data_IF_068957971513
#
_entry.id   IF_068957971513
#
_cell.length_a   1.000
_cell.length_b   1.000
_cell.length_c   1.000
_cell.angle_alpha   90.00
_cell.angle_beta   90.00
_cell.angle_gamma   90.00
#
_symmetry.space_group_name_H-M   'P 1'
#
loop_
_entity.id
_entity.type
_entity.pdbx_description
1 polymer ?
#
# COMPACT_ATOMS: atom_id res chain seq x y z
N UNK A 1 12.42 7.20 23.24
CA UNK A 1 11.68 5.44 23.30
C UNK A 1 9.89 6.58 22.44
N UNK A 2 9.89 6.16 21.16
CA UNK A 2 8.95 6.76 20.13
C UNK A 2 7.38 6.09 21.09
N UNK A 3 6.81 7.04 21.57
CA UNK A 3 4.93 6.42 21.93
C UNK A 3 4.13 6.28 20.43
N UNK A 4 4.24 4.93 20.04
CA UNK A 4 3.14 4.47 18.99
C UNK A 4 1.93 4.91 19.21
N UNK A 5 1.43 5.66 18.27
CA UNK A 5 0.13 6.02 18.28
C UNK A 5 -0.80 5.11 17.71
N UNK A 6 -2.62 4.94 18.64
CA UNK A 6 -3.16 3.82 18.07
C UNK A 6 -3.30 3.35 16.78
N UNK A 7 -2.86 4.57 15.81
CA UNK A 7 -2.89 4.17 14.15
C UNK A 7 -1.32 3.12 13.51
N UNK A 8 -0.55 3.79 14.86
CA UNK A 8 0.77 2.56 14.29
C UNK A 8 0.58 1.40 15.66
N UNK A 9 1.73 0.13 14.45
CA UNK A 9 2.03 -0.96 15.00
C UNK A 9 3.38 -1.62 14.94
N UNK A 10 4.19 -1.27 15.65
CA UNK A 10 5.62 -2.32 15.20
C UNK A 10 4.92 -3.66 15.44
N UNK A 11 5.20 -4.54 14.39
CA UNK A 11 5.09 -5.79 14.06
C UNK A 11 6.05 -6.39 14.15
N UNK A 12 8.08 -5.65 14.00
CA UNK A 12 9.10 -6.59 14.06
C UNK A 12 10.29 -5.04 14.57
N UNK A 13 11.20 -5.34 15.00
CA UNK A 13 12.20 -4.18 15.64
C UNK A 13 12.31 -3.16 14.91
N UNK A 14 12.04 -3.42 13.43
CA UNK A 14 12.04 -1.83 12.91
C UNK A 14 11.17 -1.57 11.92
N UNK A 15 10.15 -2.64 11.36
CA UNK A 15 9.49 -2.78 10.55
C UNK A 15 7.96 -2.20 11.49
N UNK A 16 7.51 -0.33 10.76
CA UNK A 16 6.23 -0.20 11.86
C UNK A 16 5.09 0.04 10.66
N UNK A 17 3.95 -0.72 10.75
CA UNK A 17 2.86 -0.07 10.28
C UNK A 17 1.70 0.92 10.51
N UNK A 18 1.69 1.64 9.39
CA UNK A 18 0.38 3.01 9.61
C UNK A 18 -0.92 2.82 8.95
N UNK A 19 -2.03 3.13 10.13
CA UNK A 19 -3.07 3.12 9.53
C UNK A 19 -3.75 4.15 8.14
N UNK A 20 -2.79 4.74 7.83
CA UNK A 20 -2.53 4.97 6.63
C UNK A 20 -1.66 4.28 5.20
N UNK A 21 -2.20 3.39 5.80
CA UNK A 21 -1.23 2.43 4.64
C UNK A 21 -0.60 2.32 4.70
N UNK A 22 0.80 2.62 5.06
CA UNK A 22 2.13 2.84 4.94
C UNK A 22 2.99 1.69 5.57
N UNK A 23 3.95 1.11 5.25
CA UNK A 23 4.82 0.27 5.67
C UNK A 23 6.09 1.13 5.90
N UNK A 24 6.85 1.37 6.95
CA UNK A 24 7.66 1.97 7.07
C UNK A 24 9.34 1.38 7.87
N UNK A 25 9.96 0.93 7.84
CA UNK A 25 11.76 0.43 8.23
C UNK A 25 12.29 2.05 8.58
N UNK A 26 12.52 1.61 10.11
CA UNK A 26 13.08 2.81 10.64
C UNK A 26 14.45 3.17 10.63
N UNK A 27 15.38 1.56 10.51
CA UNK A 27 17.08 1.70 10.39
C UNK A 27 17.03 1.98 8.70
N UNK A 28 16.22 1.33 7.61
CA UNK A 28 16.82 1.52 6.38
C UNK A 28 16.01 2.69 5.76
N UNK A 29 15.27 3.29 6.59
CA UNK A 29 14.93 4.45 6.43
C UNK A 29 13.73 4.66 5.07
N UNK A 30 12.99 3.33 4.40
CA UNK A 30 11.93 3.41 3.56
C UNK A 30 10.52 3.57 3.76
N UNK A 31 10.24 4.30 3.70
CA UNK A 31 7.97 4.10 3.43
C UNK A 31 7.66 3.91 2.58
N UNK A 32 6.57 2.11 2.07
CA UNK A 32 6.07 1.84 1.16
C UNK A 32 4.80 1.80 1.19
N UNK A 33 4.00 2.13 0.33
CA UNK A 33 2.87 2.02 -0.09
C UNK A 33 2.70 1.46 -1.69
N UNK A 34 1.52 0.85 -1.39
CA UNK A 34 0.97 0.50 -3.05
C UNK A 34 -0.10 1.17 -3.62
N UNK A 35 -0.58 0.44 -4.87
CA UNK A 35 -1.99 0.38 -5.65
C UNK A 35 -2.71 2.10 -5.31
N UNK A 36 -1.65 3.02 -5.59
CA UNK A 36 -2.21 4.17 -5.81
C UNK A 36 -3.43 4.72 -6.86
N UNK A 37 -3.77 3.93 -7.95
CA UNK A 37 -4.83 4.22 -8.54
C UNK A 37 -4.71 5.77 -8.96
N UNK A 38 -3.84 6.19 -8.78
CA UNK A 38 -3.79 7.76 -8.99
C UNK A 38 -4.53 8.40 -10.75
N UNK A 39 -5.61 9.13 -10.32
CA UNK A 39 -6.34 9.32 -11.25
C UNK A 39 -7.75 8.99 -11.88
N UNK A 40 -8.11 7.64 -10.94
CA UNK A 40 -9.21 6.78 -10.99
C UNK A 40 -10.35 7.17 -11.61
N UNK A 41 -10.69 8.72 -10.66
CA UNK A 41 -11.85 9.46 -11.11
C UNK A 41 -11.94 10.05 -12.42
N UNK A 42 -10.83 10.38 -12.63
CA UNK A 42 -10.47 11.22 -14.51
C UNK A 42 -10.48 10.33 -15.59
N UNK A 43 -10.27 9.45 -14.91
CA UNK A 43 -10.34 7.93 -15.90
C UNK A 43 -11.90 7.59 -15.97
N UNK A 44 -13.28 7.91 -15.05
CA UNK A 44 -14.09 7.04 -14.58
C UNK A 44 -15.26 8.10 -15.19
N UNK A 45 -14.84 9.67 -15.27
CA UNK A 45 -15.31 10.72 -15.78
C UNK A 45 -14.90 10.88 -17.14
N UNK A 46 -13.80 10.34 -17.71
CA UNK A 46 -13.70 10.65 -19.01
C UNK A 46 -14.46 9.35 -19.89
N UNK A 47 -15.45 8.21 -19.07
CA UNK A 47 -15.97 7.55 -19.43
C UNK A 47 -17.34 7.39 -18.96
N UNK A 48 -17.65 8.79 -18.67
CA UNK A 48 -18.89 9.66 -18.41
C UNK A 48 -19.66 9.23 -17.25
N UNK A 49 -18.99 8.73 -15.67
CA UNK A 49 -19.60 8.38 -14.59
C UNK A 49 -19.41 9.88 -13.83
N UNK A 50 -20.13 9.80 -13.14
CA UNK A 50 -20.62 10.83 -12.14
C UNK A 50 -20.00 10.94 -11.08
N UNK A 51 -18.46 10.70 -11.10
CA UNK A 51 -17.28 10.70 -9.70
C UNK A 51 -17.11 11.95 -8.99
N UNK A 52 -17.05 11.92 -7.54
CA UNK A 52 -16.06 13.25 -7.51
C UNK A 52 -14.59 13.23 -7.48
N UNK A 53 -14.05 14.12 -7.37
CA UNK A 53 -12.69 14.67 -7.73
C UNK A 53 -12.03 14.94 -6.54
N UNK A 54 -12.10 13.70 -5.53
CA UNK A 54 -11.15 14.12 -4.26
C UNK A 54 -10.06 12.88 -3.82
N UNK A 55 -10.09 12.04 -4.77
CA UNK A 55 -9.14 10.73 -4.21
C UNK A 55 -7.75 11.57 -4.89
N UNK A 56 -7.44 11.73 -5.79
CA UNK A 56 -6.27 12.59 -6.24
C UNK A 56 -5.33 13.45 -5.13
N UNK A 57 -6.32 13.50 -4.44
CA UNK A 57 -6.03 15.51 -3.32
C UNK A 57 -6.34 14.42 -2.17
N UNK A 58 -6.68 13.40 -1.77
CA UNK A 58 -6.46 12.66 -1.03
C UNK A 58 -5.43 11.64 -0.74
N UNK A 59 -5.23 11.16 -2.11
CA UNK A 59 -3.83 10.10 -2.07
C UNK A 59 -2.60 11.33 -1.76
N UNK A 60 -2.41 12.87 -2.69
CA UNK A 60 -1.43 13.34 -2.36
C UNK A 60 -0.87 13.88 -1.02
N UNK A 61 -2.37 14.33 -0.29
CA UNK A 61 -2.23 15.03 1.17
C UNK A 61 -1.64 13.92 2.13
N UNK A 62 -1.94 12.78 1.58
CA UNK A 62 -1.60 11.56 2.73
C UNK A 62 -0.27 11.19 2.95
N UNK A 63 0.34 10.96 1.04
CA UNK A 63 1.65 10.94 0.87
C UNK A 63 2.25 12.04 1.67
N UNK A 64 2.45 13.42 1.60
CA UNK A 64 3.05 14.37 2.13
C UNK A 64 2.86 14.65 3.16
N UNK A 65 1.48 13.90 3.95
CA UNK A 65 1.93 13.77 5.68
C UNK A 65 3.01 12.71 5.84
N UNK A 66 2.81 11.36 5.38
CA UNK A 66 3.57 10.25 5.91
C UNK A 66 4.86 11.05 5.37
N UNK A 67 5.40 11.33 4.38
CA UNK A 67 6.98 11.70 4.41
C UNK A 67 7.46 12.95 5.46
N UNK A 68 6.67 13.85 5.54
CA UNK A 68 6.89 14.62 6.60
C UNK A 68 6.80 14.27 7.62
N UNK A 69 6.31 13.29 8.20
CA UNK A 69 6.44 12.95 9.59
C UNK A 69 7.61 11.76 9.46
N UNK A 70 7.51 10.52 8.94
CA UNK A 70 8.56 9.90 8.59
C UNK A 70 10.03 10.11 8.12
N UNK A 71 10.01 10.95 7.40
CA UNK A 71 11.21 11.68 6.39
C UNK A 71 11.95 10.40 6.30
N UNK A 72 10.91 9.73 5.39
CA UNK A 72 12.25 8.56 4.66
C UNK A 72 12.99 9.31 3.72
N UNK A 73 14.64 8.50 3.84
CA UNK A 73 15.23 8.88 2.60
C UNK A 73 14.56 8.06 1.15
N UNK A 74 13.69 6.96 1.18
CA UNK A 74 13.26 6.57 0.23
C UNK A 74 11.60 6.37 0.17
N UNK A 75 10.87 6.33 -0.88
CA UNK A 75 9.42 6.46 -1.03
C UNK A 75 9.33 5.34 -1.93
N UNK A 76 9.15 3.93 -1.49
CA UNK A 76 8.35 2.79 -2.68
C UNK A 76 7.09 2.81 -2.70
N UNK A 77 7.08 3.05 -4.12
CA UNK A 77 5.50 2.86 -4.50
C UNK A 77 5.43 1.61 -5.10
N UNK A 78 4.52 0.62 -4.88
CA UNK A 78 5.21 -0.76 -5.34
C UNK A 78 3.32 -0.93 -6.33
N UNK A 79 3.98 -0.53 -7.49
CA UNK A 79 3.06 -0.61 -8.66
C UNK A 79 2.09 0.51 -8.80
N UNK A 80 0.89 0.02 -9.98
CA UNK A 80 -0.29 1.01 -10.05
C UNK A 80 -0.15 2.09 -9.56
N UNK A 81 1.08 2.75 -9.98
CA UNK A 81 1.19 4.28 -9.85
C UNK A 81 -0.47 5.36 -10.42
N UNK A 82 -0.70 4.79 -11.79
CA UNK A 82 -1.30 5.14 -11.96
C UNK A 82 -2.64 4.50 -12.54
N UNK A 83 -3.78 4.48 -12.47
CA UNK A 83 -5.07 4.07 -12.88
C UNK A 83 -4.72 3.44 -14.54
N UNK A 84 -4.96 4.59 -15.57
CA UNK A 84 -4.20 4.74 -16.65
C UNK A 84 -3.90 5.66 -17.25
N UNK A 85 -3.51 5.84 -18.68
CA UNK A 85 -2.96 7.35 -19.08
C UNK A 85 -3.23 8.78 -18.64
N UNK A 86 -4.66 8.45 -18.45
CA UNK A 86 -5.38 9.94 -18.25
C UNK A 86 -4.68 10.82 -17.40
N UNK A 87 -4.53 10.20 -15.99
CA UNK A 87 -3.18 10.64 -15.00
C UNK A 87 -1.97 11.51 -14.99
N UNK A 88 -1.56 10.50 -16.42
CA UNK A 88 0.23 10.76 -16.31
C UNK A 88 0.74 12.40 -16.00
N UNK A 89 0.06 13.62 -16.37
CA UNK A 89 0.50 14.63 -16.06
C UNK A 89 0.46 14.90 -14.66
N UNK A 90 -0.78 14.85 -13.73
CA UNK A 90 -0.76 14.95 -13.07
C UNK A 90 0.07 13.35 -11.75
N UNK A 91 0.15 12.62 -12.31
CA UNK A 91 1.27 11.61 -11.52
C UNK A 91 3.06 12.71 -11.38
N UNK A 92 3.35 12.72 -12.69
CA UNK A 92 4.45 13.02 -12.61
C UNK A 92 5.03 14.30 -12.10
N UNK A 93 3.83 15.31 -11.64
CA UNK A 93 3.69 16.60 -11.00
C UNK A 93 3.72 16.05 -9.34
N UNK A 94 3.23 15.16 -9.17
CA UNK A 94 2.81 14.21 -7.70
C UNK A 94 4.37 13.60 -7.35
N UNK A 95 4.97 12.76 -8.30
CA UNK A 95 6.52 12.39 -8.12
C UNK A 95 7.30 14.09 -8.05
N UNK A 96 7.25 15.24 -9.02
CA UNK A 96 8.36 15.72 -8.55
C UNK A 96 7.97 16.30 -7.78
N UNK A 97 6.84 16.55 -6.60
CA UNK A 97 6.86 17.51 -5.33
C UNK A 97 7.14 16.64 -4.06
N UNK A 98 7.15 14.85 -4.71
CA UNK A 98 7.98 14.02 -3.63
C UNK A 98 9.40 13.98 -3.94
N UNK A 99 10.11 13.75 -5.19
CA UNK A 99 11.57 14.50 -4.96
C UNK A 99 12.08 15.81 -4.45
N UNK A 100 11.08 16.42 -3.86
CA UNK A 100 11.63 17.53 -3.17
C UNK A 100 11.74 17.38 -1.82
N UNK A 101 11.54 16.36 -1.15
CA UNK A 101 11.48 15.78 -0.01
C UNK A 101 12.17 14.29 0.61
N UNK A 102 11.96 13.67 -0.72
CA UNK A 102 12.46 12.22 -0.58
C UNK A 102 13.10 11.39 -2.18
N UNK A 103 13.59 10.68 -2.31
CA UNK A 103 13.46 9.75 -3.27
C UNK A 103 12.41 8.43 -4.10
N UNK A 104 11.81 9.34 -4.81
CA UNK A 104 10.71 8.25 -4.99
C UNK A 104 11.39 6.81 -5.92
N UNK A 105 11.12 5.80 -5.22
CA UNK A 105 11.18 4.52 -6.25
C UNK A 105 9.70 4.04 -6.56
N UNK A 106 9.42 4.02 -7.67
CA UNK A 106 8.24 3.70 -8.34
C UNK A 106 8.23 2.44 -8.87
N UNK A 107 7.32 1.03 -8.69
CA UNK A 107 7.98 -0.07 -9.61
C UNK A 107 6.59 -0.48 -10.00
N UNK A 108 6.48 -0.86 -11.05
CA UNK A 108 6.07 -1.01 -12.49
C UNK A 108 4.55 -2.21 -11.84
N UNK A 109 3.49 -1.75 -12.22
CA UNK A 109 2.21 -2.13 -11.52
C UNK A 109 1.79 -2.86 -12.81
N UNK A 110 0.35 -3.60 -13.26
CA UNK A 110 0.12 -4.11 -14.55
C UNK A 110 -0.76 -2.76 -14.91
N UNK A 111 -1.19 -2.11 -14.24
CA UNK A 111 -2.04 -0.83 -14.59
C UNK A 111 -1.09 0.39 -15.72
N UNK A 112 0.18 0.41 -15.01
CA UNK A 112 1.47 1.19 -15.37
C UNK A 112 1.78 1.27 -16.35
N UNK A 113 1.70 -0.24 -17.47
CA UNK A 113 1.94 -1.08 -18.82
C UNK A 113 2.03 0.35 -19.96
N UNK A 114 1.16 1.10 -19.76
CA UNK A 114 0.55 2.25 -21.10
C UNK A 114 0.97 3.16 -20.69
N UNK A 115 1.83 3.70 -19.71
CA UNK A 115 2.40 4.99 -18.98
C UNK A 115 3.69 4.43 -19.26
N UNK A 116 4.22 3.28 -19.21
CA UNK A 116 6.52 3.28 -19.10
C UNK A 116 6.62 4.38 -20.49
N UNK A 117 7.98 4.92 -20.39
CA UNK A 117 8.55 5.34 -21.54
C UNK A 117 7.78 7.25 -21.28
N UNK A 118 6.82 7.22 -20.24
CA UNK A 118 6.27 8.99 -20.14
C UNK A 118 6.76 8.89 -18.19
N UNK A 119 6.61 8.09 -17.31
CA UNK A 119 7.27 7.79 -16.51
C UNK A 119 7.91 6.84 -16.02
N UNK A 120 8.98 6.75 -15.25
CA UNK A 120 10.33 5.92 -15.24
C UNK A 120 9.80 5.08 -14.13
N UNK A 121 10.01 3.67 -14.66
CA UNK A 121 9.91 2.87 -13.53
C UNK A 121 11.00 1.48 -13.35
N UNK A 122 10.93 0.96 -12.37
CA UNK A 122 11.37 -0.29 -12.24
C UNK A 122 10.61 -1.52 -12.41
N UNK A 123 11.17 -3.08 -12.50
CA UNK A 123 10.10 -3.83 -12.33
C UNK A 123 10.10 -4.76 -11.21
N UNK A 124 11.37 -4.27 -10.08
CA UNK A 124 11.88 -4.37 -9.25
C UNK A 124 12.52 -3.57 -8.28
N UNK A 125 12.64 -3.70 -7.05
CA UNK A 125 13.85 -2.83 -6.09
C UNK A 125 14.29 -3.85 -5.30
N UNK A 126 15.35 -3.85 -5.00
CA UNK A 126 15.87 -3.94 -3.56
C UNK A 126 16.63 -3.69 -2.46
N UNK A 127 16.99 -4.31 -1.11
CA UNK A 127 17.48 -3.70 -0.33
C UNK A 127 18.37 -5.21 -0.22
N UNK A 128 19.63 -4.83 1.15
CA UNK A 128 19.88 -6.54 1.66
C UNK A 128 19.48 -7.44 2.26
N UNK A 129 18.30 -6.92 2.84
CA UNK A 129 16.97 -7.88 3.08
C UNK A 129 15.56 -7.86 3.20
N UNK A 130 15.22 -6.93 2.13
CA UNK A 130 13.85 -6.70 1.69
C UNK A 130 13.83 -6.78 -0.16
N UNK A 131 12.56 -7.27 -0.83
CA UNK A 131 12.70 -7.00 -2.18
C UNK A 131 11.12 -6.92 -2.48
N UNK A 132 11.06 -5.84 -3.12
CA UNK A 132 9.86 -4.82 -3.36
C UNK A 132 9.72 -4.79 -5.03
N UNK A 133 8.51 -6.08 -5.23
CA UNK A 133 7.54 -6.20 -6.48
C UNK A 133 6.07 -5.98 -6.14
N UNK A 134 5.52 -5.74 -7.46
CA UNK A 134 4.29 -5.00 -7.56
C UNK A 134 3.68 -6.75 -6.77
N UNK A 135 3.83 -7.78 -7.33
CA UNK A 135 2.90 -9.33 -6.91
C UNK A 135 2.48 -9.31 -8.35
N UNK A 136 1.85 -9.11 -9.54
CA UNK A 136 1.00 -9.47 -10.38
C UNK A 136 1.69 -10.27 -11.08
N UNK A 137 3.18 -10.63 -11.02
CA UNK A 137 4.50 -12.10 -11.93
C UNK A 137 4.87 -12.59 -10.86
N UNK A 138 5.10 -13.96 -11.00
CA UNK A 138 6.10 -14.44 -10.58
C UNK A 138 7.62 -13.84 -10.51
N UNK A 139 7.96 -14.20 -9.31
CA UNK A 139 9.68 -13.38 -9.12
C UNK A 139 10.22 -14.88 -8.69
N UNK A 140 12.05 -14.72 -9.10
CA UNK A 140 12.92 -16.18 -8.61
C UNK A 140 12.48 -15.98 -7.43
N UNK A 141 12.43 -17.52 -6.57
CA UNK A 141 12.82 -17.52 -5.34
C UNK A 141 14.05 -16.52 -4.34
N UNK A 142 13.91 -16.13 -3.56
CA UNK A 142 14.75 -15.14 -2.66
C UNK A 142 14.59 -14.87 -1.48
N UNK A 143 15.98 -15.45 -0.69
CA UNK A 143 15.84 -15.59 0.94
C UNK A 143 15.48 -14.09 1.43
N UNK A 144 15.18 -13.25 0.79
CA UNK A 144 15.14 -11.39 0.96
C UNK A 144 13.53 -11.73 1.53
N UNK A 145 12.67 -11.03 2.56
CA UNK A 145 11.30 -10.54 2.84
C UNK A 145 10.68 -9.95 1.62
N UNK A 146 9.96 -10.26 0.72
CA UNK A 146 9.15 -9.80 -0.24
C UNK A 146 8.17 -8.88 0.63
N UNK A 147 7.92 -7.69 -0.32
CA UNK A 147 7.02 -6.43 -0.06
C UNK A 147 6.31 -6.33 -1.52
N UNK A 148 5.03 -6.71 -1.35
CA UNK A 148 4.36 -6.52 -2.71
C UNK A 148 2.75 -5.93 -2.75
N UNK A 149 2.23 -5.42 -3.38
CA UNK A 149 1.24 -4.64 -3.48
C UNK A 149 -0.42 -5.84 -4.49
N UNK A 150 -0.72 -5.32 -5.11
CA UNK A 150 -1.53 -5.98 -6.45
C UNK A 150 -2.85 -6.77 -5.68
N UNK A 151 -2.79 -7.66 -4.73
CA UNK A 151 -4.14 -8.04 -3.96
C UNK A 151 -4.53 -7.44 -3.44
N UNK A 152 -4.36 -6.07 -2.90
CA UNK A 152 -5.39 -5.45 -1.92
C UNK A 152 -6.31 -5.77 -1.26
N UNK A 153 -5.81 -6.25 -0.21
CA UNK A 153 -5.82 -7.26 0.53
C UNK A 153 -7.08 -6.62 1.66
N UNK A 154 -8.03 -6.94 2.53
CA UNK A 154 -9.15 -6.07 2.96
C UNK A 154 -9.60 -7.19 4.06
N UNK A 155 -10.17 -6.89 5.54
CA UNK A 155 -10.64 -7.73 6.21
C UNK A 155 -12.01 -7.01 6.97
N UNK A 156 -12.98 -7.91 7.06
CA UNK A 156 -13.93 -7.71 7.99
C UNK A 156 -14.46 -8.10 9.30
N UNK A 157 -14.45 -6.54 10.03
CA UNK A 157 -14.63 -6.78 11.39
C UNK A 157 -16.25 -6.82 11.97
N UNK A 158 -17.11 -7.37 12.67
CA UNK A 158 -18.69 -7.50 13.17
C UNK A 158 -18.47 -6.89 14.79
N UNK A 159 -19.62 -6.62 15.20
CA UNK A 159 -19.86 -6.14 16.24
C UNK A 159 -20.90 -7.63 16.61
N UNK A 160 -21.15 -8.62 16.44
CA UNK A 160 -22.02 -9.41 16.34
C UNK A 160 -23.45 -8.87 16.14
N UNK A 161 -23.43 -7.45 16.66
CA UNK A 161 -25.13 -7.05 16.31
C UNK A 161 -25.81 -6.52 14.58
N UNK A 162 -24.60 -7.08 13.65
CA UNK A 162 -25.41 -6.64 12.47
C UNK A 162 -24.32 -6.10 11.94
N UNK A 163 -23.75 -5.37 12.52
CA UNK A 163 -22.56 -4.26 11.85
C UNK A 163 -21.67 -4.94 11.37
N UNK A 164 -21.41 -4.66 9.76
CA UNK A 164 -19.78 -5.10 9.63
C UNK A 164 -19.01 -4.46 8.69
N UNK A 165 -17.87 -4.38 8.94
CA UNK A 165 -16.77 -2.82 8.64
C UNK A 165 -15.71 -3.84 8.22
N UNK A 166 -16.07 -3.56 6.55
CA UNK A 166 -14.43 -3.92 5.82
C UNK A 166 -13.54 -3.02 5.51
N UNK A 167 -12.46 -3.22 6.04
CA UNK A 167 -11.36 -1.91 6.00
C UNK A 167 -9.86 -3.05 5.10
N UNK A 168 -9.47 -2.32 4.64
CA UNK A 168 -8.40 -1.93 4.36
C UNK A 168 -6.81 -2.97 5.50
N UNK A 169 -6.42 -3.97 4.79
CA UNK A 169 -5.32 -4.85 5.81
C UNK A 169 -4.37 -4.86 5.56
N UNK A 170 -3.05 -5.15 6.14
CA UNK A 170 -1.56 -5.93 6.23
C UNK A 170 -1.75 -7.30 5.99
N UNK A 171 -1.09 -7.81 5.73
CA UNK A 171 -1.14 -9.14 5.67
C UNK A 171 0.52 -9.89 5.62
N UNK A 172 0.75 -10.36 6.83
CA UNK A 172 1.99 -11.16 6.89
C UNK A 172 1.79 -12.82 6.37
N UNK A 173 2.53 -13.15 5.56
CA UNK A 173 2.96 -14.74 5.37
C UNK A 173 4.26 -14.68 5.54
N UNK A 174 4.58 -16.50 5.64
CA UNK A 174 6.20 -16.60 5.71
C UNK A 174 7.02 -16.05 4.46
N UNK A 175 7.50 -15.11 5.23
CA UNK A 175 8.63 -14.22 4.51
C UNK A 175 8.00 -13.11 3.21
N UNK A 176 7.06 -12.90 3.54
CA UNK A 176 5.97 -11.48 2.74
C UNK A 176 5.43 -10.85 3.48
N UNK A 177 5.68 -9.54 2.98
CA UNK A 177 4.48 -8.75 3.31
C UNK A 177 3.64 -8.18 2.17
N UNK A 178 2.10 -8.14 2.58
CA UNK A 178 1.15 -7.97 1.62
C UNK A 178 0.70 -6.53 1.88
N UNK A 179 1.06 -5.85 0.78
CA UNK A 179 0.17 -4.30 1.56
C UNK A 179 -1.26 -3.94 1.17
N UNK A 180 -2.15 -3.18 1.67
CA UNK A 180 -3.39 -2.69 1.24
C UNK A 180 -3.20 -2.02 0.59
N UNK A 181 -4.08 -1.76 -0.74
CA UNK A 181 -4.05 -0.36 -1.68
C UNK A 181 -4.29 1.11 -1.10
N UNK A 182 -3.44 1.79 -1.28
CA UNK A 182 -3.32 3.12 -0.92
C UNK A 182 -4.65 3.89 -1.66
N UNK A 183 -5.16 3.67 -2.54
CA UNK A 183 -6.08 4.25 -3.09
C UNK A 183 -7.41 4.00 -2.47
N UNK A 184 -8.22 5.59 -2.22
CA UNK A 184 -9.57 5.35 -1.32
C UNK A 184 -10.29 4.36 -2.34
N UNK A 185 -10.21 4.36 -4.09
CA UNK A 185 -11.71 4.15 -4.58
C UNK A 185 -11.14 2.28 -4.60
N UNK A 186 -9.95 1.61 -4.31
CA UNK A 186 -10.13 0.00 -4.07
C UNK A 186 -10.97 -0.04 -2.87
N UNK A 187 -11.62 -1.25 -3.20
CA UNK A 187 -12.54 -1.83 -2.32
C UNK A 187 -12.15 -3.06 -1.73
N UNK A 188 -10.67 -3.41 -2.24
CA UNK A 188 -10.40 -4.42 -1.33
C UNK A 188 -10.75 -5.96 -1.42
N UNK A 189 -9.74 -6.99 -1.42
CA UNK A 189 -10.46 -8.26 -1.54
C UNK A 189 -10.06 -8.86 0.33
N UNK A 190 -11.61 -9.44 0.10
CA UNK A 190 -11.30 -9.99 1.47
C UNK A 190 -10.64 -11.38 1.29
N UNK A 191 -9.57 -11.18 2.55
CA UNK A 191 -8.14 -11.59 2.86
C UNK A 191 -9.26 -13.67 3.58
N UNK A 192 -8.58 -14.29 2.69
CA UNK A 192 -8.62 -15.55 3.56
C UNK A 192 -7.71 -15.62 4.62
N UNK A 193 -8.11 -15.72 6.02
CA UNK A 193 -7.58 -16.14 6.94
C UNK A 193 -7.04 -17.52 7.10
N UNK A 194 -5.88 -17.55 7.42
CA UNK A 194 -5.06 -19.47 8.06
C UNK A 194 -4.39 -19.07 8.94
N UNK A 195 -3.60 -19.97 8.69
CA UNK A 195 -2.48 -20.08 10.53
C UNK A 195 -1.34 -19.65 9.70
N UNK A 196 -0.93 -19.29 8.94
CA UNK A 196 0.39 -19.03 8.48
C UNK A 196 0.44 -17.12 8.01
N UNK A 197 -1.54 -17.09 8.43
CA UNK A 197 -0.96 -15.25 7.67
C UNK A 197 -1.72 -14.51 9.02
N UNK A 198 -0.79 -13.78 9.23
CA UNK A 198 -1.14 -12.59 10.34
C UNK A 198 -1.72 -11.36 9.78
N UNK A 199 -2.88 -11.11 10.19
CA UNK A 199 -3.41 -9.77 9.28
C UNK A 199 -3.71 -8.43 10.63
N UNK A 200 -3.21 -7.42 10.17
CA UNK A 200 -3.53 -6.13 10.70
C UNK A 200 -4.59 -5.42 9.99
N UNK A 201 -6.06 -5.19 10.22
CA UNK A 201 -6.47 -4.50 9.97
C UNK A 201 -6.82 -2.55 9.81
N UNK A 202 -6.63 -2.32 9.23
CA UNK A 202 -6.43 -0.68 9.04
C UNK A 202 -7.73 0.46 9.28
N UNK A 203 -7.44 1.18 9.90
CA UNK A 203 -8.03 2.29 10.01
C UNK A 203 -7.36 4.00 9.78
N UNK A 204 -7.90 4.90 9.63
CA UNK A 204 -7.12 6.18 9.67
C UNK A 204 -7.08 6.40 11.29
N UNK A 205 -7.44 5.96 12.16
CA UNK A 205 -7.88 6.11 13.43
C UNK A 205 -7.05 4.84 14.61
N UNK A 206 -6.66 4.08 13.82
CA UNK A 206 -6.36 2.47 14.58
C UNK A 206 -5.89 1.55 13.79
N UNK A 207 -4.73 0.64 14.36
CA UNK A 207 -4.45 -0.48 13.53
C UNK A 207 -5.11 -1.49 14.92
N UNK A 208 -5.42 -2.71 13.85
CA UNK A 208 -6.21 -3.65 14.65
C UNK A 208 -5.49 -5.00 13.94
N UNK A 209 -4.56 -5.84 15.05
CA UNK A 209 -3.89 -7.47 14.77
C UNK A 209 -5.68 -8.15 15.18
N UNK A 210 -6.00 -9.10 13.86
CA UNK A 210 -6.97 -9.53 14.01
C UNK A 210 -6.42 -11.15 14.74
N UNK A 211 -7.08 -11.65 15.47
CA UNK A 211 -7.13 -13.13 15.89
C UNK A 211 -6.88 -13.80 14.83
N UNK A 212 -5.85 -14.81 14.96
CA UNK A 212 -5.37 -16.24 13.91
C UNK A 212 -6.38 -16.95 13.89
N UNK A 213 -6.67 -17.47 12.92
CA UNK A 213 -7.61 -18.05 12.39
C UNK A 213 -7.65 -19.56 13.23
N UNK A 214 -9.02 -19.92 14.07
CA UNK A 214 -9.04 -21.22 14.47
C UNK A 214 -8.94 -22.45 13.76
N UNK A 215 -8.35 -23.17 14.04
CA UNK A 215 -8.59 -24.10 13.37
C UNK A 215 -9.97 -24.87 13.04
N UNK A 216 -10.17 -25.53 12.07
CA UNK A 216 -11.81 -25.82 11.65
C UNK A 216 -11.84 -27.15 12.49
N UNK A 217 -12.39 -27.16 13.37
CA UNK A 217 -12.49 -28.28 14.19
C UNK A 217 -13.36 -29.28 12.87
N UNK A 218 -12.73 -30.68 12.74
CA UNK A 218 -12.93 -31.54 11.66
C UNK A 218 -14.15 -32.18 12.11
#
# INVERSE_FOLDING_TARGET
MFTLRPNQALVADDILLDGRLALFHQSERWLAVADLHFGYELSQRAAGALVPMWGMASIRDRLLQLVEEYRPARLVILGDLVHDRTAVVEARTLLEQLRQVCEPIVVAGNHDRHVRGRIEFLDSWETDCFHFHHGHCAVEASDRIQIIGHHHPAATISDGAGLRLKCPAFVQQSGCWIMPAFSPWAGGVQWARDEESRVWLCTPERILRLPEAQPVSA
#
